data_IF_011405655345
#
_entry.id   IF_011405655345
#
_cell.length_a   1.000
_cell.length_b   1.000
_cell.length_c   1.000
_cell.angle_alpha   90.00
_cell.angle_beta   90.00
_cell.angle_gamma   90.00
#
_symmetry.space_group_name_H-M   'P 1'
#
loop_
_entity.id
_entity.type
_entity.pdbx_description
1 polymer ?
#
# COMPACT_ATOMS: atom_id res chain seq x y z
N UNK A 1 -7.95 23.73 -19.98
CA UNK A 1 -7.86 24.68 -18.56
C UNK A 1 -9.37 24.97 -17.85
N UNK A 2 -10.11 24.05 -16.87
CA UNK A 2 -10.94 24.81 -15.61
C UNK A 2 -10.82 23.47 -15.24
N UNK A 3 -9.97 23.31 -13.98
CA UNK A 3 -10.30 22.16 -13.36
C UNK A 3 -11.66 23.06 -12.36
N UNK A 4 -12.90 22.23 -12.43
CA UNK A 4 -13.82 22.72 -11.28
C UNK A 4 -13.81 21.71 -10.34
N UNK A 5 -12.80 21.72 -8.70
CA UNK A 5 -13.87 21.22 -8.06
C UNK A 5 -14.07 20.28 -7.53
N UNK A 6 -13.18 19.18 -7.04
CA UNK A 6 -13.54 18.20 -6.04
C UNK A 6 -13.88 19.00 -5.06
N UNK A 7 -15.16 18.53 -4.79
CA UNK A 7 -15.52 18.87 -3.31
C UNK A 7 -17.28 18.84 -3.82
N UNK A 8 -18.29 18.26 -2.88
CA UNK A 8 -19.63 18.23 -2.20
C UNK A 8 -20.08 17.48 -3.50
N UNK A 9 -20.07 15.79 -3.38
CA UNK A 9 -21.31 15.07 -2.64
C UNK A 9 -20.52 13.73 -2.55
N UNK A 10 -20.50 13.15 -1.47
CA UNK A 10 -20.21 11.69 -0.70
C UNK A 10 -21.92 11.48 -0.16
N UNK A 11 -22.45 12.24 -0.54
CA UNK A 11 -24.06 11.98 -0.32
C UNK A 11 -25.33 11.35 -1.54
N UNK A 12 -25.14 10.33 -1.98
CA UNK A 12 -26.19 9.77 -2.70
C UNK A 12 -25.86 8.06 -2.81
N UNK A 13 -25.67 7.91 -2.28
CA UNK A 13 -25.32 6.25 -1.98
C UNK A 13 -25.71 5.95 -0.61
N UNK A 14 -26.68 5.97 0.01
CA UNK A 14 -27.59 5.19 0.64
C UNK A 14 -28.68 5.87 0.63
N UNK A 15 -29.69 5.30 -0.59
CA UNK A 15 -30.72 5.22 -0.68
C UNK A 15 -31.37 3.82 -1.27
N UNK A 16 -30.11 3.22 -1.65
CA UNK A 16 -30.89 1.86 -1.79
C UNK A 16 -30.26 0.50 -0.52
N UNK A 17 -29.60 0.78 0.41
CA UNK A 17 -29.85 -0.39 2.04
C UNK A 17 -31.41 0.32 2.67
N UNK A 18 -32.45 -0.04 2.19
CA UNK A 18 -33.57 -0.66 2.82
C UNK A 18 -34.14 0.30 4.12
N UNK A 19 -34.47 1.23 3.74
CA UNK A 19 -35.37 1.82 4.85
C UNK A 19 -36.76 2.33 4.19
N UNK A 20 -37.36 1.41 3.17
CA UNK A 20 -38.28 1.14 2.98
C UNK A 20 -39.72 0.58 4.02
N UNK A 21 -39.47 0.23 5.35
CA UNK A 21 -40.20 -0.30 6.39
C UNK A 21 -39.94 0.23 7.36
N UNK A 22 -40.39 1.28 7.53
CA UNK A 22 -40.75 1.77 8.67
C UNK A 22 -41.94 3.21 8.18
N UNK A 23 -43.14 2.98 8.41
CA UNK A 23 -44.51 3.82 8.82
C UNK A 23 -45.52 3.25 8.05
N UNK A 24 -45.95 1.18 8.43
CA UNK A 24 -47.44 1.27 9.33
C UNK A 24 -47.62 1.02 10.42
N UNK A 25 -48.58 1.20 10.99
CA UNK A 25 -49.24 1.21 12.64
C UNK A 25 -48.31 2.19 13.50
N UNK A 26 -48.71 3.28 13.47
CA UNK A 26 -49.28 3.94 14.70
C UNK A 26 -50.46 4.90 14.85
N UNK A 27 -51.61 3.94 14.69
CA UNK A 27 -52.86 4.80 15.24
C UNK A 27 -53.30 3.60 16.31
N UNK A 28 -53.42 3.93 17.70
CA UNK A 28 -53.60 3.33 18.71
C UNK A 28 -53.03 4.51 20.06
N UNK A 29 -54.40 5.60 20.20
CA UNK A 29 -54.40 6.14 21.58
C UNK A 29 -53.18 6.81 21.66
N UNK A 30 -53.42 8.56 21.75
CA UNK A 30 -53.03 9.32 22.37
C UNK A 30 -53.31 10.65 21.76
N UNK A 31 -54.02 11.29 22.62
CA UNK A 31 -54.92 12.52 21.92
C UNK A 31 -53.71 13.50 22.37
N UNK A 32 -53.49 14.22 21.42
CA UNK A 32 -52.99 15.55 21.59
C UNK A 32 -53.42 17.04 20.97
N UNK A 33 -53.55 17.82 21.87
CA UNK A 33 -54.56 18.77 21.94
C UNK A 33 -55.28 19.54 20.19
N UNK A 34 -55.71 20.00 19.63
CA UNK A 34 -55.88 20.70 18.37
C UNK A 34 -55.33 22.07 18.94
N UNK A 35 -53.83 22.28 17.93
CA UNK A 35 -53.51 23.70 17.44
C UNK A 35 -53.86 23.72 15.77
N UNK A 36 -55.01 24.28 15.44
CA UNK A 36 -55.26 24.55 13.92
C UNK A 36 -53.81 24.68 13.32
N UNK A 37 -53.37 23.47 12.34
CA UNK A 37 -53.35 23.52 10.82
C UNK A 37 -53.85 23.73 10.03
N UNK A 38 -54.18 24.34 9.30
CA UNK A 38 -54.81 24.20 8.34
C UNK A 38 -54.76 23.18 7.12
N UNK A 39 -55.25 22.07 7.05
CA UNK A 39 -55.48 20.84 6.17
C UNK A 39 -55.42 21.42 5.03
N UNK A 40 -54.37 21.18 4.23
CA UNK A 40 -54.31 21.84 2.53
C UNK A 40 -55.47 21.39 1.81
N UNK A 41 -55.96 22.42 1.14
CA UNK A 41 -57.03 22.47 0.31
C UNK A 41 -56.70 21.52 -1.12
N UNK A 42 -57.48 20.88 -1.66
CA UNK A 42 -57.65 19.80 -2.46
C UNK A 42 -56.74 20.54 -4.03
N UNK A 43 -56.27 22.08 -4.20
CA UNK A 43 -56.02 22.56 -4.98
C UNK A 43 -54.61 22.33 -4.63
N UNK A 44 -54.12 22.73 -3.26
CA UNK A 44 -52.77 22.89 -3.11
C UNK A 44 -52.41 21.30 -3.50
N UNK A 45 -53.04 20.31 -2.90
CA UNK A 45 -52.40 18.55 -3.12
C UNK A 45 -51.76 18.08 -4.16
N UNK A 46 -52.85 18.84 -4.80
CA UNK A 46 -53.04 18.37 -6.76
C UNK A 46 -51.31 18.94 -7.54
N UNK A 47 -51.43 20.55 -6.67
CA UNK A 47 -49.54 21.09 -6.62
C UNK A 47 -48.68 20.31 -6.41
N UNK A 48 -48.49 19.53 -5.03
CA UNK A 48 -47.52 19.02 -4.55
C UNK A 48 -47.52 18.15 -5.28
N UNK A 49 -48.54 16.81 -5.49
CA UNK A 49 -48.33 16.02 -6.28
C UNK A 49 -47.60 15.69 -7.81
N UNK A 50 -48.05 17.07 -8.34
CA UNK A 50 -47.87 17.50 -9.48
C UNK A 50 -46.28 17.99 -9.77
N UNK A 51 -45.91 18.75 -8.60
CA UNK A 51 -44.44 19.08 -8.35
C UNK A 51 -43.61 17.65 -8.33
N UNK A 52 -44.33 16.90 -7.46
CA UNK A 52 -43.25 15.26 -6.88
C UNK A 52 -43.13 14.49 -8.29
N UNK A 53 -43.62 14.56 -8.90
CA UNK A 53 -43.72 13.98 -10.38
C UNK A 53 -42.89 14.62 -11.55
N UNK A 54 -42.89 16.01 -11.31
CA UNK A 54 -42.28 16.31 -12.18
C UNK A 54 -40.61 16.29 -11.45
N UNK A 55 -40.56 16.61 -10.58
CA UNK A 55 -39.03 16.25 -9.85
C UNK A 55 -38.54 14.86 -10.10
N UNK A 56 -39.27 13.87 -9.78
CA UNK A 56 -39.02 12.29 -9.77
C UNK A 56 -38.89 12.08 -11.67
N UNK A 57 -39.14 12.78 -12.65
CA UNK A 57 -39.26 12.66 -13.85
C UNK A 57 -37.39 13.26 -14.42
N UNK A 58 -37.27 14.67 -13.37
CA UNK A 58 -36.17 15.26 -13.74
C UNK A 58 -34.77 13.83 -12.95
N UNK A 59 -35.28 13.38 -12.22
CA UNK A 59 -34.18 12.82 -10.96
C UNK A 59 -34.30 11.34 -12.36
N UNK A 60 -35.20 11.11 -12.78
CA UNK A 60 -34.80 9.63 -13.71
C UNK A 60 -34.15 9.75 -15.12
N UNK A 61 -34.54 11.19 -15.06
CA UNK A 61 -33.66 11.80 -16.77
C UNK A 61 -32.61 11.74 -16.59
N UNK A 62 -31.68 12.57 -15.27
CA UNK A 62 -30.68 12.37 -14.90
C UNK A 62 -29.84 11.28 -14.67
N UNK A 63 -30.73 10.20 -13.63
CA UNK A 63 -30.23 8.93 -14.05
C UNK A 63 -30.06 8.18 -15.32
N UNK A 64 -30.58 8.66 -15.79
CA UNK A 64 -30.87 8.07 -17.85
C UNK A 64 -29.47 8.69 -18.40
N UNK A 65 -29.22 9.88 -18.47
CA UNK A 65 -28.30 10.39 -18.64
C UNK A 65 -26.93 9.97 -18.26
N UNK A 66 -26.82 10.19 -17.05
CA UNK A 66 -25.99 9.15 -15.99
C UNK A 66 -25.48 8.05 -16.58
N UNK A 67 -26.01 7.37 -16.82
CA UNK A 67 -26.21 6.16 -17.11
C UNK A 67 -25.90 5.79 -19.00
N UNK A 68 -26.10 6.52 -19.50
CA UNK A 68 -25.69 6.84 -21.02
C UNK A 68 -24.08 7.31 -20.88
N UNK A 69 -23.90 7.82 -19.66
CA UNK A 69 -22.52 8.89 -19.69
C UNK A 69 -21.54 7.75 -19.44
N UNK A 70 -22.37 6.81 -18.25
CA UNK A 70 -21.55 5.45 -18.20
C UNK A 70 -21.17 4.64 -19.46
N UNK A 71 -22.32 4.51 -19.80
CA UNK A 71 -22.25 3.43 -20.93
C UNK A 71 -21.11 3.65 -21.68
N UNK A 72 -21.47 4.83 -22.39
CA UNK A 72 -20.58 5.80 -23.39
C UNK A 72 -19.19 5.27 -22.86
N UNK A 73 -18.67 5.81 -21.85
CA UNK A 73 -17.37 5.51 -21.13
C UNK A 73 -16.55 4.31 -21.34
N UNK A 74 -17.64 3.22 -20.55
CA UNK A 74 -17.50 2.21 -20.77
C UNK A 74 -17.08 1.24 -22.19
N UNK A 75 -18.02 1.94 -23.10
CA UNK A 75 -17.52 1.38 -24.62
C UNK A 75 -16.79 2.15 -25.44
N UNK A 76 -16.28 3.42 -25.05
CA UNK A 76 -15.24 4.58 -25.15
C UNK A 76 -13.48 4.06 -24.87
N UNK A 77 -14.01 3.64 -23.43
CA UNK A 77 -12.67 2.32 -22.86
C UNK A 77 -12.66 1.26 -23.91
N UNK A 78 -11.81 2.37 -24.98
CA UNK A 78 -10.71 1.29 -25.65
C UNK A 78 -10.39 0.30 -24.34
N UNK A 79 -10.04 -1.01 -24.65
CA UNK A 79 -9.08 -1.68 -23.92
C UNK A 79 -7.98 -1.16 -22.73
N UNK A 80 -8.68 -0.36 -21.94
CA UNK A 80 -7.05 0.68 -21.24
C UNK A 80 -6.08 -0.28 -20.98
N UNK A 81 -4.81 0.19 -21.89
CA UNK A 81 -3.82 -0.88 -21.82
C UNK A 81 -3.44 -1.20 -20.08
N UNK A 82 -3.86 -2.53 -20.25
CA UNK A 82 -3.91 -2.12 -18.50
C UNK A 82 -2.43 -2.07 -18.22
N UNK A 83 -2.67 -0.92 -17.25
CA UNK A 83 -1.40 -0.42 -17.04
C UNK A 83 0.07 -1.53 -16.58
N UNK A 84 0.55 -0.99 -17.22
CA UNK A 84 1.30 -3.02 -17.27
C UNK A 84 1.35 -2.90 -15.80
N UNK A 85 1.28 -4.37 -15.59
CA UNK A 85 1.52 -4.26 -13.99
C UNK A 85 2.99 -4.63 -14.20
N UNK A 86 3.56 -3.61 -13.40
CA UNK A 86 4.98 -3.62 -13.22
C UNK A 86 5.24 -4.95 -12.57
N UNK A 87 5.51 -6.33 -12.98
CA UNK A 87 5.60 -7.28 -11.67
C UNK A 87 5.75 -6.78 -10.57
N UNK A 88 4.52 -6.32 -9.89
CA UNK A 88 5.15 -6.05 -8.34
C UNK A 88 6.77 -6.94 -7.84
N UNK A 89 7.76 -6.35 -7.53
CA UNK A 89 9.26 -6.78 -7.47
C UNK A 89 9.06 -8.12 -6.21
N UNK A 90 9.49 -9.30 -6.60
CA UNK A 90 9.17 -10.54 -5.40
C UNK A 90 9.82 -10.29 -4.58
N UNK A 91 10.24 -10.55 -3.37
CA UNK A 91 11.04 -10.08 -2.83
C UNK A 91 10.59 -11.33 -2.00
N UNK A 92 11.97 -12.22 -1.92
CA UNK A 92 12.27 -13.51 -1.03
C UNK A 92 13.25 -13.68 0.12
N UNK A 93 13.04 -14.28 0.74
CA UNK A 93 14.27 -14.40 1.98
C UNK A 93 14.87 -16.00 2.13
N UNK A 94 16.19 -15.85 1.46
CA UNK A 94 16.56 -17.25 1.19
C UNK A 94 17.65 -17.37 1.92
N UNK A 95 17.41 -18.49 2.46
CA UNK A 95 18.20 -19.45 3.39
C UNK A 95 19.31 -19.94 3.09
N UNK A 96 20.60 -20.42 3.11
CA UNK A 96 21.39 -21.29 2.71
C UNK A 96 21.79 -22.04 4.14
N UNK A 97 21.91 -23.03 3.88
CA UNK A 97 22.35 -24.34 5.45
C UNK A 97 23.99 -24.86 5.22
N UNK A 98 24.39 -25.00 6.54
CA UNK A 98 25.43 -25.56 6.53
C UNK A 98 25.77 -27.13 5.77
N UNK A 99 26.22 -28.11 6.13
CA UNK A 99 26.05 -29.61 5.68
C UNK A 99 25.19 -30.27 6.87
N UNK A 100 25.34 -29.60 8.05
CA UNK A 100 24.64 -30.17 9.72
C UNK A 100 23.32 -29.68 9.21
N UNK A 101 22.93 -28.97 8.41
CA UNK A 101 21.26 -28.92 8.43
C UNK A 101 21.24 -27.13 9.06
N UNK A 102 22.08 -26.76 10.15
CA UNK A 102 21.83 -25.24 10.74
C UNK A 102 21.83 -23.85 9.64
N UNK A 103 21.50 -22.79 9.64
CA UNK A 103 21.63 -21.66 8.79
C UNK A 103 22.38 -20.94 8.76
N UNK A 104 23.26 -21.20 7.68
CA UNK A 104 24.56 -20.67 7.11
C UNK A 104 24.73 -18.77 6.79
N UNK A 105 23.40 -18.74 6.12
CA UNK A 105 23.22 -17.64 5.92
C UNK A 105 21.48 -17.28 5.17
N UNK A 106 21.44 -15.69 5.08
CA UNK A 106 20.02 -15.32 5.18
C UNK A 106 20.47 -14.05 4.55
N UNK A 107 19.33 -14.13 3.05
CA UNK A 107 19.67 -13.08 2.19
C UNK A 107 18.48 -12.28 1.78
N UNK A 108 18.21 -11.74 1.38
CA UNK A 108 17.10 -11.01 0.81
C UNK A 108 16.95 -10.86 -0.80
N UNK A 109 16.48 -11.49 -1.60
CA UNK A 109 16.56 -11.17 -3.11
C UNK A 109 15.18 -10.21 -3.84
N UNK A 110 14.99 -9.38 -4.01
CA UNK A 110 14.14 -8.79 -5.46
C UNK A 110 14.30 -9.49 -6.61
N UNK A 111 13.44 -10.48 -7.35
CA UNK A 111 13.14 -11.39 -8.57
C UNK A 111 14.38 -11.80 -8.76
N UNK A 112 14.68 -12.45 -7.98
CA UNK A 112 15.54 -13.47 -7.80
C UNK A 112 17.09 -12.86 -7.88
N UNK A 113 17.77 -11.86 -7.26
CA UNK A 113 18.52 -11.25 -8.24
C UNK A 113 19.04 -10.58 -5.99
N UNK A 114 20.01 -10.71 -5.34
CA UNK A 114 20.47 -10.62 -3.89
C UNK A 114 20.64 -9.14 -3.73
N UNK A 115 19.54 -8.59 -3.13
CA UNK A 115 19.45 -6.84 -2.83
C UNK A 115 18.82 -6.98 -1.56
N UNK A 116 19.15 -6.44 -0.38
CA UNK A 116 19.25 -5.68 0.81
C UNK A 116 20.39 -6.70 1.29
N UNK A 117 19.95 -6.69 3.36
CA UNK A 117 20.34 -7.34 4.22
C UNK A 117 21.17 -9.03 4.04
N UNK A 118 22.51 -9.23 4.41
CA UNK A 118 23.17 -10.08 4.11
C UNK A 118 23.27 -10.53 5.87
N UNK A 119 23.15 -11.70 6.43
CA UNK A 119 23.04 -12.19 7.39
C UNK A 119 24.14 -13.53 7.29
N UNK A 120 25.02 -14.14 7.75
CA UNK A 120 25.33 -15.43 7.72
C UNK A 120 25.99 -15.62 9.42
N UNK A 121 25.82 -16.97 9.32
CA UNK A 121 26.26 -17.01 11.34
C UNK A 121 27.21 -18.42 10.95
N UNK A 122 28.28 -18.57 12.07
CA UNK A 122 28.91 -19.70 12.34
C UNK A 122 28.12 -21.42 12.92
N UNK A 123 28.65 -22.42 12.52
CA UNK A 123 27.95 -23.41 12.82
C UNK A 123 27.27 -23.48 14.47
N UNK A 124 27.76 -22.90 15.39
CA UNK A 124 27.26 -22.48 16.64
C UNK A 124 26.00 -21.36 16.88
N UNK A 125 25.75 -20.72 15.78
CA UNK A 125 24.49 -19.88 15.83
C UNK A 125 24.66 -18.55 15.93
N UNK A 126 25.76 -18.04 16.44
CA UNK A 126 26.92 -16.78 16.16
C UNK A 126 26.62 -15.96 14.91
N UNK A 127 26.82 -14.69 15.14
CA UNK A 127 27.04 -14.34 13.50
C UNK A 127 28.22 -14.16 13.25
N UNK A 128 28.59 -14.43 11.92
CA UNK A 128 29.53 -14.51 11.45
C UNK A 128 29.94 -13.72 10.41
N UNK A 129 28.85 -12.92 9.41
CA UNK A 129 28.91 -11.71 8.81
C UNK A 129 27.77 -10.93 8.35
N UNK A 130 27.76 -9.82 8.50
CA UNK A 130 26.08 -8.72 8.49
C UNK A 130 26.95 -7.71 7.40
N UNK A 131 25.79 -7.30 6.52
CA UNK A 131 25.77 -5.98 5.52
C UNK A 131 25.14 -6.32 4.71
N UNK A 132 25.28 -5.23 3.64
CA UNK A 132 24.28 -4.99 2.49
C UNK A 132 24.78 -5.68 1.11
N UNK A 133 23.92 -5.92 -0.02
CA UNK A 133 24.07 -6.84 -1.19
C UNK A 133 22.99 -5.97 -2.13
N UNK A 134 23.99 -5.83 -2.95
CA UNK A 134 23.23 -5.03 -4.29
C UNK A 134 23.38 -5.79 -5.50
N UNK A 135 22.69 -5.97 -6.33
CA UNK A 135 23.57 -7.23 -7.29
C UNK A 135 23.75 -8.01 -7.07
N UNK A 136 23.81 -8.83 -5.74
CA UNK A 136 25.24 -9.78 -5.33
C UNK A 136 26.45 -9.18 -4.89
N UNK A 137 26.39 -8.09 -5.07
CA UNK A 137 27.46 -7.52 -4.71
C UNK A 137 27.65 -7.01 -3.55
N UNK A 138 28.97 -6.94 -2.75
CA UNK A 138 29.24 -6.32 -1.41
C UNK A 138 28.84 -4.85 -1.59
N UNK A 139 27.93 -3.66 -0.31
CA UNK A 139 28.07 -2.52 -0.58
C UNK A 139 28.04 -2.17 0.78
N UNK A 140 28.24 -0.67 1.18
CA UNK A 140 28.29 0.11 2.11
C UNK A 140 28.76 -0.57 3.16
N UNK A 141 28.38 -0.88 4.72
CA UNK A 141 28.75 -1.00 5.57
C UNK A 141 28.92 -2.83 5.32
N UNK A 142 30.03 -3.17 6.85
CA UNK A 142 30.39 -4.96 6.23
C UNK A 142 31.01 -4.90 8.18
N UNK A 143 30.47 -6.50 8.49
CA UNK A 143 30.96 -6.48 9.89
C UNK A 143 31.37 -8.37 9.80
N UNK A 144 32.24 -8.46 10.46
CA UNK A 144 32.27 -9.89 10.64
C UNK A 144 32.79 -9.96 11.85
N UNK A 145 32.29 -11.75 12.45
CA UNK A 145 32.70 -11.64 13.83
C UNK A 145 33.31 -13.33 14.14
N UNK A 146 33.92 -13.70 14.60
CA UNK A 146 34.56 -15.14 15.11
C UNK A 146 33.75 -15.90 15.59
N UNK A 147 33.85 -17.04 15.89
CA UNK A 147 32.36 -18.33 16.55
C UNK A 147 32.69 -17.62 17.87
N UNK A 148 33.08 -16.49 18.68
CA UNK A 148 33.14 -16.47 19.89
C UNK A 148 32.14 -15.42 19.91
N UNK A 149 31.63 -14.44 18.79
CA UNK A 149 30.59 -12.91 19.02
C UNK A 149 31.85 -12.13 18.89
N UNK A 150 33.21 -12.10 18.93
CA UNK A 150 33.91 -10.98 18.69
C UNK A 150 34.08 -10.35 17.46
N UNK A 151 34.06 -9.03 17.51
CA UNK A 151 33.97 -8.41 15.90
C UNK A 151 35.44 -8.78 16.03
N UNK A 152 35.81 -9.14 14.45
CA UNK A 152 37.25 -9.36 14.04
C UNK A 152 37.42 -8.53 13.00
N UNK A 153 36.74 -8.04 12.28
CA UNK A 153 36.93 -6.79 11.57
C UNK A 153 35.56 -5.83 10.86
N UNK A 154 35.69 -4.63 10.45
CA UNK A 154 34.47 -3.48 9.88
C UNK A 154 35.36 -2.83 8.92
N UNK A 155 34.22 -2.50 7.93
CA UNK A 155 34.84 -1.80 7.19
C UNK A 155 33.26 -1.41 6.03
N UNK A 156 34.20 -0.90 5.05
CA UNK A 156 32.86 -0.91 3.57
C UNK A 156 33.37 -1.38 2.35
N UNK A 157 32.18 -1.38 2.01
CA UNK A 157 32.00 -2.24 0.35
C UNK A 157 31.57 -1.46 -0.68
N UNK A 158 32.25 -0.89 -1.55
CA UNK A 158 31.26 -0.55 -2.85
C UNK A 158 31.98 -1.02 -4.33
N UNK A 159 30.45 -1.83 -4.50
CA UNK A 159 31.00 -2.76 -6.08
C UNK A 159 31.30 -4.54 -5.81
N UNK A 160 31.38 -4.58 -4.27
CA UNK A 160 32.14 -5.95 -4.07
C UNK A 160 33.49 -5.58 -3.55
N UNK A 161 34.46 -4.48 -4.00
CA UNK A 161 35.70 -4.09 -3.36
C UNK A 161 35.81 -3.14 -2.01
N UNK A 162 36.85 -3.36 -1.32
CA UNK A 162 36.75 -2.97 0.10
C UNK A 162 37.44 -1.52 -0.32
N UNK A 163 36.39 -0.64 0.35
CA UNK A 163 36.69 1.03 0.70
C UNK A 163 36.98 1.78 1.76
N UNK A 164 38.09 2.82 1.71
CA UNK A 164 38.34 3.22 2.91
C UNK A 164 38.63 2.91 3.75
N UNK A 165 38.88 3.03 5.11
CA UNK A 165 39.38 2.71 6.33
C UNK A 165 38.61 0.94 6.53
N UNK A 166 39.19 0.05 6.86
CA UNK A 166 38.86 -1.08 7.39
C UNK A 166 39.42 -1.34 8.74
N UNK A 167 38.64 -1.57 9.69
CA UNK A 167 39.21 -1.84 11.22
C UNK A 167 39.41 -3.34 11.31
N UNK A 168 40.89 -4.26 11.45
CA UNK A 168 40.76 -5.64 11.75
C UNK A 168 41.23 -5.90 12.85
N UNK A 169 40.65 -7.04 13.97
CA UNK A 169 40.54 -6.85 14.97
C UNK A 169 41.24 -8.36 15.60
N UNK A 170 42.66 -8.07 15.48
CA UNK A 170 43.45 -9.56 15.39
C UNK A 170 44.11 -9.84 16.95
N UNK A 171 43.29 -10.98 18.18
CA UNK A 171 43.92 -11.32 19.68
C UNK A 171 43.29 -9.67 20.06
N UNK A 172 42.00 -8.91 19.99
CA UNK A 172 42.42 -7.53 20.84
C UNK A 172 43.14 -6.44 20.21
N UNK A 173 44.01 -6.95 19.47
CA UNK A 173 44.88 -5.76 18.38
C UNK A 173 43.62 -5.03 17.24
N UNK A 174 43.62 -3.79 17.15
CA UNK A 174 42.97 -2.73 16.16
C UNK A 174 44.11 -2.54 15.47
N UNK A 175 43.94 -3.10 13.95
CA UNK A 175 44.89 -2.83 13.14
C UNK A 175 43.64 -2.23 11.63
N UNK A 176 44.32 -0.97 11.47
CA UNK A 176 43.59 0.00 11.01
C UNK A 176 43.99 0.23 9.10
N UNK A 177 43.83 -0.94 8.42
CA UNK A 177 44.14 -0.60 7.09
C UNK A 177 43.41 0.07 5.77
N UNK A 178 43.88 1.10 5.01
CA UNK A 178 43.14 1.93 4.04
C UNK A 178 43.18 1.02 2.57
N UNK A 179 42.19 1.32 2.27
CA UNK A 179 41.83 0.78 0.93
C UNK A 179 40.98 2.49 0.46
N UNK A 180 42.01 2.91 -0.88
CA UNK A 180 41.57 3.78 -1.86
C UNK A 180 40.65 2.85 -3.15
N UNK A 181 39.61 3.17 -2.95
CA UNK A 181 38.76 3.04 -4.30
C UNK A 181 39.17 3.27 -5.45
N UNK A 182 40.03 2.45 -6.34
CA UNK A 182 40.76 2.83 -8.02
C UNK A 182 39.29 3.43 -8.63
N UNK A 183 39.26 4.60 -8.77
CA UNK A 183 38.49 5.38 -9.33
C UNK A 183 37.91 4.56 -11.08
N UNK A 184 38.54 4.04 -11.62
CA UNK A 184 38.08 3.57 -13.33
C UNK A 184 38.46 2.00 -12.56
N UNK A 185 37.45 1.31 -12.84
CA UNK A 185 37.27 0.16 -13.91
C UNK A 185 35.75 -0.19 -14.82
#
# INVERSE_FOLDING_TARGET
MQARSLGVLVLALLAASGWGLYWREARAGNEVPDRGAASPTNSTRNEQDSRLEELERRVQEQAAELARWQAEREQARTPAEEPVRLAEPVVKLEFQHHENGAPKSRVKTIDGVAMGQWEAWHANGQKSELGTLLEGKRTGRWQFWNPQGELTATGRYLDGERIGTWTVIENGVMQDMRYDADPVR
#
